data_IF_054659711666
#
_entry.id   IF_054659711666
#
_cell.length_a   1.000
_cell.length_b   1.000
_cell.length_c   1.000
_cell.angle_alpha   90.00
_cell.angle_beta   90.00
_cell.angle_gamma   90.00
#
_symmetry.space_group_name_H-M   'P 1'
#
loop_
_entity.id
_entity.type
_entity.pdbx_description
1 polymer ?
#
# COMPACT_ATOMS: atom_id res chain seq x y z
N UNK A 1 3.18 -15.65 20.85
CA UNK A 1 3.00 -14.82 19.68
C UNK A 1 2.27 -14.62 18.70
N UNK A 2 2.05 -13.61 18.01
CA UNK A 2 1.12 -13.59 16.79
C UNK A 2 2.14 -14.16 15.90
N UNK A 3 1.72 -15.20 15.12
CA UNK A 3 2.16 -15.93 13.69
C UNK A 3 2.74 -14.87 12.47
N UNK A 4 4.12 -15.29 11.98
CA UNK A 4 4.44 -14.13 11.00
C UNK A 4 5.46 -13.35 11.26
N UNK A 5 6.45 -12.95 10.22
CA UNK A 5 7.38 -12.39 10.31
C UNK A 5 7.67 -10.60 10.47
N UNK A 6 6.32 -10.52 9.94
CA UNK A 6 6.11 -8.62 9.07
C UNK A 6 7.65 -8.08 8.08
N UNK A 7 8.41 -9.21 7.51
CA UNK A 7 9.29 -9.03 6.72
C UNK A 7 9.55 -10.48 6.12
N UNK A 8 9.76 -9.74 4.58
CA UNK A 8 10.38 -11.12 4.17
C UNK A 8 10.91 -11.15 2.85
N UNK A 9 11.97 -11.96 2.41
CA UNK A 9 13.15 -11.76 1.22
C UNK A 9 12.76 -12.58 0.05
N UNK A 10 12.09 -12.36 -0.57
CA UNK A 10 12.30 -13.06 -2.20
C UNK A 10 13.22 -12.96 -2.94
N UNK A 11 14.01 -13.78 -3.89
CA UNK A 11 15.02 -13.87 -4.36
C UNK A 11 13.97 -14.63 -5.87
N UNK A 12 14.05 -13.40 -7.13
CA UNK A 12 13.58 -14.34 -8.81
C UNK A 12 14.78 -14.53 -9.21
N UNK A 13 14.36 -15.54 -10.43
CA UNK A 13 15.15 -16.26 -11.01
C UNK A 13 16.24 -15.80 -11.88
N UNK A 14 15.86 -14.48 -12.00
CA UNK A 14 17.30 -13.17 -12.42
C UNK A 14 18.44 -13.19 -11.23
N UNK A 15 18.40 -13.99 -9.85
CA UNK A 15 19.07 -13.28 -8.98
C UNK A 15 18.18 -12.16 -7.63
N UNK A 16 17.61 -11.21 -8.42
CA UNK A 16 17.25 -9.99 -7.92
C UNK A 16 16.40 -10.52 -6.18
N UNK A 17 17.05 -9.78 -5.82
CA UNK A 17 16.51 -9.93 -3.85
C UNK A 17 15.41 -8.04 -3.54
N UNK A 18 13.77 -8.97 -3.36
CA UNK A 18 12.70 -7.98 -3.37
C UNK A 18 12.55 -8.07 -1.63
N UNK A 19 13.02 -7.10 -0.98
CA UNK A 19 12.45 -7.33 0.48
C UNK A 19 11.03 -6.76 0.80
N UNK A 20 10.09 -7.36 1.24
CA UNK A 20 8.77 -6.51 1.58
C UNK A 20 8.53 -6.73 3.11
N UNK A 21 8.10 -5.19 3.37
CA UNK A 21 8.26 -5.05 4.87
C UNK A 21 6.57 -4.74 5.11
N UNK A 22 5.55 -5.94 5.70
CA UNK A 22 4.19 -5.15 6.10
C UNK A 22 3.95 -4.42 7.33
N UNK A 23 3.91 -3.44 7.70
CA UNK A 23 3.79 -2.34 8.71
C UNK A 23 2.12 -1.74 9.14
N UNK A 24 1.64 -1.70 10.28
CA UNK A 24 0.77 -1.62 10.62
C UNK A 24 1.06 0.38 11.20
N UNK A 25 0.08 0.63 10.71
CA UNK A 25 0.43 2.39 11.25
C UNK A 25 -0.48 2.61 12.42
N UNK A 26 -0.69 3.19 13.97
CA UNK A 26 -1.01 3.14 15.12
C UNK A 26 -2.19 4.57 15.02
N UNK A 27 -1.87 5.49 14.25
CA UNK A 27 -3.37 6.32 14.40
C UNK A 27 -4.70 6.25 13.78
N UNK A 28 -5.39 6.37 14.76
CA UNK A 28 -7.14 5.71 14.56
C UNK A 28 -6.89 4.29 14.09
N UNK A 29 -5.84 3.73 14.42
CA UNK A 29 -5.79 2.01 13.95
C UNK A 29 -6.10 1.24 15.18
N UNK A 30 -5.53 1.27 16.39
CA UNK A 30 -5.47 0.41 17.87
C UNK A 30 -4.38 0.45 18.17
N UNK A 31 -4.21 0.03 19.56
CA UNK A 31 -2.96 0.10 20.15
C UNK A 31 -1.43 -1.17 19.78
N UNK A 32 -1.41 -0.71 18.74
CA UNK A 32 0.27 -1.57 18.28
C UNK A 32 1.38 -1.42 18.45
N UNK A 33 2.63 -2.08 18.19
CA UNK A 33 3.99 -1.89 18.31
C UNK A 33 3.85 -0.40 17.91
N UNK A 34 5.06 0.13 18.16
CA UNK A 34 5.16 1.58 17.16
C UNK A 34 5.68 1.51 15.98
N UNK A 35 4.90 2.21 14.80
CA UNK A 35 5.33 1.67 13.17
C UNK A 35 6.83 2.53 13.03
N UNK A 36 7.61 3.44 13.68
CA UNK A 36 8.77 4.17 12.94
C UNK A 36 9.59 2.71 14.11
N UNK A 37 9.91 2.37 14.66
CA UNK A 37 10.96 1.66 15.60
C UNK A 37 10.70 0.69 14.33
N UNK A 38 9.48 -0.22 14.13
CA UNK A 38 9.79 -1.28 13.31
C UNK A 38 9.90 -1.21 11.98
N UNK A 39 9.64 -0.27 11.31
CA UNK A 39 10.22 0.19 9.92
C UNK A 39 12.05 0.11 10.03
N UNK A 40 12.41 1.18 11.20
CA UNK A 40 13.71 1.38 11.06
C UNK A 40 14.21 0.22 11.20
N UNK A 41 13.78 -0.70 11.96
CA UNK A 41 14.97 -1.84 12.33
C UNK A 41 14.60 -3.24 10.88
N UNK A 42 13.51 -3.33 10.24
CA UNK A 42 13.57 -3.72 8.95
C UNK A 42 14.46 -3.63 8.09
N UNK A 43 14.14 -2.13 7.87
CA UNK A 43 15.11 -1.27 7.04
C UNK A 43 17.24 -1.21 7.28
N UNK A 44 17.41 -1.39 8.94
CA UNK A 44 18.41 -1.69 9.31
C UNK A 44 19.05 -2.94 8.90
N UNK A 45 18.47 -4.23 8.80
CA UNK A 45 18.53 -5.47 8.75
C UNK A 45 18.48 -5.51 7.72
N UNK A 46 17.83 -4.77 6.62
CA UNK A 46 17.58 -4.95 4.96
C UNK A 46 18.02 -3.72 4.30
N UNK A 47 19.68 -3.75 4.04
CA UNK A 47 19.97 -2.66 3.26
C UNK A 47 19.50 -2.63 2.16
N UNK A 48 19.00 -1.48 1.13
CA UNK A 48 19.07 -1.47 -0.35
C UNK A 48 19.88 -0.80 -0.47
N UNK A 49 20.31 -1.83 -1.81
CA UNK A 49 21.90 -1.93 -2.68
C UNK A 49 22.08 -2.69 -2.02
N UNK A 50 22.89 -2.95 -0.87
CA UNK A 50 23.70 -3.98 -0.17
C UNK A 50 22.98 -5.46 0.30
N UNK A 51 21.94 -4.86 0.36
CA UNK A 51 20.84 -6.83 1.63
C UNK A 51 19.87 -6.85 0.10
N UNK A 52 19.26 -5.59 -0.65
CA UNK A 52 18.29 -6.19 -1.02
C UNK A 52 18.60 -5.06 -2.50
N UNK A 53 17.78 -5.35 -3.98
CA UNK A 53 17.57 -4.87 -4.98
C UNK A 53 16.61 -3.48 -5.13
N UNK A 54 15.14 -3.99 -4.36
CA UNK A 54 14.25 -3.71 -4.08
C UNK A 54 13.86 -3.97 -2.69
N UNK A 55 13.67 -2.94 -2.00
CA UNK A 55 12.48 -2.61 -0.85
C UNK A 55 11.40 -2.03 -0.99
N UNK A 56 9.98 -3.06 -0.53
CA UNK A 56 8.69 -2.61 -0.41
C UNK A 56 8.37 -2.21 1.30
N UNK A 57 7.29 -1.23 1.35
CA UNK A 57 6.92 -1.05 2.42
C UNK A 57 5.80 -1.13 2.31
N UNK A 58 4.94 -2.04 2.62
CA UNK A 58 3.25 -2.37 2.45
C UNK A 58 2.43 -1.63 4.00
N UNK A 59 2.11 -0.30 4.09
CA UNK A 59 1.93 -0.08 5.12
C UNK A 59 0.27 0.52 5.08
N UNK A 60 -0.11 -0.84 5.85
CA UNK A 60 -1.42 -0.35 6.35
C UNK A 60 -2.22 0.69 7.66
N UNK A 61 -3.07 1.56 7.16
CA UNK A 61 -3.42 2.56 7.99
C UNK A 61 -4.13 3.31 7.58
N UNK A 62 -5.17 4.49 8.38
CA UNK A 62 -6.50 4.88 7.96
C UNK A 62 -5.38 6.39 8.09
N UNK A 63 -4.41 7.21 8.95
CA UNK A 63 -4.36 8.48 9.06
C UNK A 63 -3.31 8.28 7.80
N UNK A 64 -3.42 9.52 6.95
CA UNK A 64 -2.76 9.82 5.76
C UNK A 64 -1.46 10.76 5.97
N UNK A 65 -1.74 11.25 7.38
CA UNK A 65 0.02 12.07 7.95
C UNK A 65 0.36 10.99 8.57
N UNK A 66 0.14 9.81 9.31
CA UNK A 66 0.93 9.10 9.88
C UNK A 66 1.59 8.14 8.43
N UNK A 67 0.99 7.90 7.29
CA UNK A 67 1.46 7.12 5.93
C UNK A 67 2.00 7.82 5.55
N UNK A 68 2.02 9.76 5.06
CA UNK A 68 3.46 10.54 4.47
C UNK A 68 4.42 10.40 5.70
N UNK A 69 4.29 10.61 6.84
CA UNK A 69 5.38 10.53 7.57
C UNK A 69 6.30 9.31 7.74
N UNK A 70 5.74 7.86 7.56
CA UNK A 70 6.69 6.88 7.21
C UNK A 70 7.16 6.95 5.50
N UNK A 71 6.28 7.21 5.03
CA UNK A 71 6.96 7.48 3.63
C UNK A 71 8.67 8.41 4.12
N UNK A 72 8.58 9.78 4.07
CA UNK A 72 9.62 10.20 4.32
C UNK A 72 10.86 9.95 5.33
N UNK A 73 10.03 9.40 6.23
CA UNK A 73 11.27 8.56 6.92
C UNK A 73 11.82 7.56 6.54
N UNK A 74 11.58 7.08 5.53
CA UNK A 74 12.20 5.67 4.61
C UNK A 74 12.88 6.51 3.50
N UNK A 75 12.95 7.90 3.20
CA UNK A 75 13.14 8.00 2.09
C UNK A 75 14.59 8.08 1.88
N UNK A 76 15.17 7.28 0.55
CA UNK A 76 16.07 6.94 0.26
C UNK A 76 16.69 5.77 0.63
N UNK A 77 15.86 4.83 1.62
CA UNK A 77 16.12 3.44 2.19
C UNK A 77 15.08 2.56 2.18
N UNK A 78 14.00 2.74 1.35
CA UNK A 78 13.25 2.12 0.13
C UNK A 78 13.12 2.31 -0.53
N UNK A 79 12.58 1.27 -1.88
CA UNK A 79 12.33 1.58 -3.22
C UNK A 79 10.90 2.48 -3.46
N UNK A 80 9.73 1.65 -2.68
CA UNK A 80 8.82 2.13 -2.38
C UNK A 80 7.72 2.22 -0.83
N UNK A 81 6.84 2.75 -0.60
CA UNK A 81 6.38 3.15 0.66
C UNK A 81 4.70 3.09 0.16
N UNK A 82 3.80 2.12 0.15
CA UNK A 82 2.45 2.02 -0.72
C UNK A 82 1.63 2.03 0.44
N UNK A 83 1.02 2.90 0.67
CA UNK A 83 -0.51 2.84 1.90
C UNK A 83 -1.66 1.56 1.31
N UNK A 84 -2.10 1.39 1.89
CA UNK A 84 -3.38 0.35 2.12
C UNK A 84 -4.41 0.86 3.38
N UNK A 85 -5.61 0.49 3.29
CA UNK A 85 -6.55 0.54 4.57
C UNK A 85 -7.76 1.08 3.51
N UNK A 86 -7.74 2.12 3.21
CA UNK A 86 -9.41 2.97 2.53
C UNK A 86 -9.70 2.51 1.64
N UNK A 87 -9.15 1.58 0.78
CA UNK A 87 -10.04 1.33 -0.20
C UNK A 87 -9.92 1.82 -1.51
N UNK A 88 -9.35 3.03 -1.67
CA UNK A 88 -9.92 4.09 -2.67
C UNK A 88 -8.43 4.70 -3.25
N UNK A 89 -8.13 4.41 -4.12
CA UNK A 89 -6.79 5.09 -4.96
C UNK A 89 -6.17 6.18 -4.69
N UNK A 90 -5.32 7.04 -4.13
CA UNK A 90 -5.03 8.23 -4.01
C UNK A 90 -4.29 8.90 -5.07
N UNK A 91 -4.41 10.21 -5.63
CA UNK A 91 -3.78 10.84 -6.37
C UNK A 91 -2.88 11.23 -6.52
N UNK A 92 -1.64 10.92 -5.46
CA UNK A 92 -0.52 11.50 -4.51
C UNK A 92 0.77 10.75 -5.06
N UNK A 93 0.71 9.65 -5.95
CA UNK A 93 1.79 9.00 -6.15
C UNK A 93 2.70 9.98 -6.86
N UNK A 94 4.00 10.06 -6.23
CA UNK A 94 5.27 10.85 -6.43
C UNK A 94 6.86 10.34 -6.09
N UNK A 95 7.77 10.50 -5.86
CA UNK A 95 9.52 10.00 -6.44
C UNK A 95 9.72 11.10 -5.09
N UNK A 96 9.99 11.03 -3.46
CA UNK A 96 11.02 11.65 -2.84
C UNK A 96 12.18 12.07 -3.44
N UNK A 97 12.91 13.02 -2.81
CA UNK A 97 14.03 13.44 -3.38
C UNK A 97 15.54 12.41 -2.56
N UNK A 98 15.42 11.82 -1.90
CA UNK A 98 16.04 10.69 -1.52
C UNK A 98 15.74 9.25 -2.35
N UNK A 99 14.62 9.58 -3.58
CA UNK A 99 14.52 8.37 -4.71
C UNK A 99 13.30 6.89 -4.20
N UNK A 100 12.68 7.16 -3.05
CA UNK A 100 11.47 6.39 -2.79
C UNK A 100 10.35 6.79 -3.56
N UNK A 101 9.68 5.83 -4.02
CA UNK A 101 8.16 6.06 -4.59
C UNK A 101 7.51 5.96 -3.24
N UNK A 102 6.01 6.75 -3.30
CA UNK A 102 5.17 6.79 -2.49
C UNK A 102 3.78 7.05 -3.22
N UNK A 103 2.94 6.23 -2.54
CA UNK A 103 1.75 6.72 -2.72
C UNK A 103 0.63 6.36 -1.29
N UNK A 104 0.19 7.55 -1.05
CA UNK A 104 -0.41 6.76 0.52
C UNK A 104 -1.89 6.17 0.33
N UNK A 105 -2.20 5.21 -0.46
CA UNK A 105 -3.59 4.24 -0.66
C UNK A 105 -3.44 3.46 -1.97
N UNK A 106 -3.02 2.23 -2.39
CA UNK A 106 -2.97 1.84 -3.24
C UNK A 106 -4.29 1.40 -4.57
N UNK A 107 -5.66 1.55 -3.12
CA UNK A 107 -6.76 1.16 -3.38
C UNK A 107 -7.45 -0.22 -3.57
N UNK A 108 -8.45 -0.39 -3.12
CA UNK A 108 -8.47 -1.90 -3.67
C UNK A 108 -8.91 -2.83 -4.82
N UNK A 109 -8.85 -3.96 -5.05
CA UNK A 109 -9.27 -5.00 -5.89
C UNK A 109 -10.25 -5.12 -5.90
N UNK A 110 -11.20 -4.46 -6.56
CA UNK A 110 -12.62 -4.63 -6.27
C UNK A 110 -13.79 -3.95 -7.06
N UNK A 111 -15.13 -4.14 -6.62
CA UNK A 111 -16.02 -3.29 -7.70
C UNK A 111 -16.44 -2.32 -6.69
N UNK A 112 -15.58 -1.08 -7.32
CA UNK A 112 -16.26 0.46 -7.08
C UNK A 112 -17.68 0.64 -7.58
N UNK A 113 -18.55 0.01 -7.67
CA UNK A 113 -19.88 0.76 -7.67
C UNK A 113 -20.66 0.12 -6.07
N UNK A 114 -19.80 0.15 -5.01
CA UNK A 114 -19.84 -0.66 -3.56
C UNK A 114 -19.56 0.91 -3.01
N UNK A 115 -19.82 0.52 -1.42
CA UNK A 115 -19.54 1.20 -0.12
C UNK A 115 -17.94 0.52 0.33
N UNK A 116 -16.86 1.15 -0.25
CA UNK A 116 -15.38 -0.01 0.26
C UNK A 116 -15.19 -1.33 -0.33
N UNK A 117 -16.15 -1.88 -1.37
CA UNK A 117 -16.25 -3.11 -1.57
C UNK A 117 -17.11 -4.01 -1.31
N UNK A 118 -18.31 -3.20 -0.24
CA UNK A 118 -19.46 -4.12 0.45
C UNK A 118 -20.86 -3.53 -0.35
N UNK A 119 -22.09 -4.12 -0.33
CA UNK A 119 -22.88 -4.06 -1.32
C UNK A 119 -23.33 -2.44 -0.59
N UNK A 120 -23.78 -1.77 -1.96
CA UNK A 120 -23.59 -0.34 -1.29
C UNK A 120 -25.31 -0.21 -0.97
N UNK A 121 -26.45 -0.82 -1.03
CA UNK A 121 -27.50 -0.94 -0.23
C UNK A 121 -27.34 -1.25 1.36
N UNK A 122 -27.29 -2.24 1.69
CA UNK A 122 -26.49 -2.44 2.84
C UNK A 122 -25.87 -1.43 3.86
N UNK A 123 -24.63 -0.92 3.21
CA UNK A 123 -23.74 -0.62 3.66
C UNK A 123 -24.36 1.05 3.74
N UNK A 124 -25.30 1.35 2.97
CA UNK A 124 -25.76 3.12 3.22
C UNK A 124 -27.06 2.70 4.42
N UNK A 125 -28.07 1.89 4.34
CA UNK A 125 -29.10 1.79 5.29
C UNK A 125 -28.30 1.96 6.51
N UNK A 126 -27.26 1.11 6.94
CA UNK A 126 -26.13 1.06 8.15
C UNK A 126 -25.96 2.66 9.01
N UNK A 127 -25.67 3.80 7.65
CA UNK A 127 -25.30 5.18 8.28
C UNK A 127 -26.54 6.14 7.95
N UNK A 128 -27.58 5.40 7.38
CA UNK A 128 -29.07 6.33 7.56
C UNK A 128 -29.82 5.39 8.77
N UNK A 129 -29.53 4.51 9.26
CA UNK A 129 -30.68 3.84 10.43
C UNK A 129 -31.50 3.56 10.22
N UNK A 130 -31.82 2.76 8.62
CA UNK A 130 -32.77 2.17 8.58
C UNK A 130 -32.27 0.60 8.81
N UNK A 131 -33.58 -0.36 8.86
CA UNK A 131 -33.64 -1.68 8.60
C UNK A 131 -31.96 -2.35 7.91
N UNK A 132 -30.66 -2.71 7.80
CA UNK A 132 -29.95 -3.47 7.15
C UNK A 132 -29.62 -4.60 6.54
N UNK A 133 -29.93 -5.32 5.87
CA UNK A 133 -29.34 -6.77 5.84
C UNK A 133 -28.13 -6.63 6.60
N UNK A 134 -27.60 -8.09 6.66
CA UNK A 134 -26.38 -8.55 6.61
C UNK A 134 -25.37 -7.81 5.64
N UNK A 135 -24.03 -7.43 5.53
CA UNK A 135 -23.17 -7.13 5.23
C UNK A 135 -22.66 -8.54 4.08
N UNK A 136 -22.70 -7.87 2.53
CA UNK A 136 -22.04 -8.94 1.79
C UNK A 136 -20.90 -7.61 0.85
N UNK A 137 -20.03 -8.92 0.31
CA UNK A 137 -19.22 -7.95 -0.59
C UNK A 137 -20.25 -8.15 -1.79
N UNK A 138 -19.54 -6.56 -2.41
CA UNK A 138 -19.98 -6.36 -3.76
C UNK A 138 -19.76 -7.30 -4.91
N UNK A 139 -20.50 -7.33 -5.90
CA UNK A 139 -20.23 -8.44 -7.13
C UNK A 139 -20.64 -8.09 -8.22
N UNK A 140 -20.15 -6.93 -8.74
CA UNK A 140 -19.91 -5.77 -9.62
C UNK A 140 -18.79 -6.54 -10.34
N UNK A 141 -18.58 -5.75 -11.60
CA UNK A 141 -17.43 -5.59 -12.11
C UNK A 141 -16.09 -5.10 -11.34
N UNK A 142 -14.95 -6.00 -11.41
CA UNK A 142 -14.02 -5.20 -10.08
C UNK A 142 -13.26 -4.28 -11.18
N UNK A 143 -12.60 -3.45 -10.71
CA UNK A 143 -11.26 -2.64 -10.77
C UNK A 143 -9.97 -3.09 -10.29
N UNK A 144 -8.81 -3.71 -10.89
CA UNK A 144 -7.72 -3.95 -10.80
C UNK A 144 -7.42 -2.33 -10.26
N UNK A 145 -6.57 -2.31 -9.21
CA UNK A 145 -5.78 -1.15 -8.15
C UNK A 145 -4.17 -1.61 -8.22
N UNK A 146 -3.02 -0.90 -8.34
CA UNK A 146 -2.01 -0.62 -8.04
C UNK A 146 -0.93 0.06 -8.47
N UNK A 147 -0.12 -0.33 -8.47
CA UNK A 147 1.44 0.91 -8.92
C UNK A 147 2.44 0.02 -9.81
N UNK A 148 2.97 0.40 -10.66
CA UNK A 148 3.58 0.03 -11.16
C UNK A 148 5.11 1.34 -10.67
N UNK A 149 6.27 0.33 -10.46
CA UNK A 149 7.86 1.12 -9.92
C UNK A 149 8.61 0.71 -11.03
N UNK A 150 9.51 1.45 -11.49
CA UNK A 150 10.80 1.36 -11.94
C UNK A 150 11.85 1.75 -10.78
N UNK A 151 12.91 1.06 -10.30
CA UNK A 151 14.14 1.43 -10.19
C UNK A 151 15.62 1.20 -10.56
N UNK A 152 16.42 2.15 -10.29
CA UNK A 152 17.53 2.07 -10.82
C UNK A 152 18.62 0.54 -10.34
N UNK A 153 19.74 0.46 -10.25
CA UNK A 153 20.48 -0.63 -9.99
C UNK A 153 21.19 -0.69 -8.55
N UNK A 154 20.71 0.89 -7.66
CA UNK A 154 20.83 1.33 -6.54
C UNK A 154 19.65 0.71 -5.84
N UNK A 155 18.67 0.40 -6.29
CA UNK A 155 17.23 0.10 -6.10
C UNK A 155 16.29 1.53 -5.23
N UNK A 156 16.62 2.77 -5.83
CA UNK A 156 15.60 3.77 -6.03
C UNK A 156 15.30 4.00 -7.27
N UNK A 157 13.51 4.74 -6.88
CA UNK A 157 12.59 4.54 -8.03
C UNK A 157 13.30 5.44 -8.85
N UNK A 158 12.93 5.72 -9.87
CA UNK A 158 12.99 6.34 -11.43
C UNK A 158 11.98 6.68 -11.78
N UNK A 159 10.48 5.59 -11.59
CA UNK A 159 9.52 6.15 -12.38
C UNK A 159 8.41 5.72 -11.26
N UNK A 160 7.54 6.02 -11.00
CA UNK A 160 6.22 5.07 -10.29
C UNK A 160 4.79 6.16 -10.84
N UNK A 161 4.26 5.20 -11.47
CA UNK A 161 2.83 5.18 -12.17
C UNK A 161 1.66 4.15 -11.60
N UNK A 162 0.70 5.26 -11.49
CA UNK A 162 -0.92 4.53 -11.20
C UNK A 162 -1.25 2.94 -12.01
N UNK A 163 -1.60 1.96 -11.73
CA UNK A 163 -2.40 1.14 -12.62
C UNK A 163 -3.43 1.14 -12.66
N UNK A 164 -4.54 1.35 -13.03
CA UNK A 164 -6.47 1.33 -13.02
C UNK A 164 -6.87 0.45 -14.25
N UNK A 165 -7.52 -0.42 -14.54
CA UNK A 165 -8.01 -1.95 -15.11
C UNK A 165 -9.80 -2.45 -15.20
N UNK A 166 -10.43 -2.29 -15.97
CA UNK A 166 -11.54 -2.22 -15.87
C UNK A 166 -12.23 -1.99 -14.63
N UNK A 167 -13.61 -2.28 -14.69
CA UNK A 167 -14.53 -1.93 -13.45
C UNK A 167 -15.16 -0.43 -13.82
N UNK A 168 -15.34 0.39 -12.57
CA UNK A 168 -15.71 2.14 -12.86
C UNK A 168 -15.42 2.92 -12.76
N UNK A 169 -13.55 2.89 -12.64
CA UNK A 169 -12.69 3.75 -12.09
C UNK A 169 -11.91 4.50 -13.26
N UNK A 170 -11.47 5.54 -13.48
CA UNK A 170 -10.94 6.17 -14.43
C UNK A 170 -9.34 5.24 -15.17
N UNK A 171 -9.55 4.41 -16.28
CA UNK A 171 -8.65 3.73 -16.54
C UNK A 171 -7.27 4.58 -16.27
N UNK A 172 -5.79 3.64 -15.83
CA UNK A 172 -4.99 3.83 -15.88
C UNK A 172 -3.67 3.45 -15.95
N UNK A 173 -2.69 3.00 -17.44
CA UNK A 173 -2.12 2.20 -17.81
C UNK A 173 -0.30 3.08 -17.90
N UNK A 174 0.47 2.35 -16.89
CA UNK A 174 1.62 2.50 -17.15
C UNK A 174 1.89 2.18 -18.72
N UNK A 175 2.81 3.63 -18.40
CA UNK A 175 3.52 3.40 -20.07
C UNK A 175 4.08 2.45 -21.05
#
# INVERSE_FOLDING_TARGET
GTPGSGTVQITNDAGKRLVVVNAITNLFMGDYDPVFPAVNGALVRNQLGRDADFIMIDLHGEATSEKMAVGHYADGRASLVVGTHTHVPTADHQIFAGGTAFQTDAGMCGDYDSVIGMDKQAATARFTGEAAPRLSVAVGEPTLCGLLVESNDEGHAVSVEPLRRGGRLSAATPA
#
